data_IF_212130550060
#
_entry.id   IF_212130550060
#
_cell.length_a   1.000
_cell.length_b   1.000
_cell.length_c   1.000
_cell.angle_alpha   90.00
_cell.angle_beta   90.00
_cell.angle_gamma   90.00
#
_symmetry.space_group_name_H-M   'P 1'
#
loop_
_entity.id
_entity.type
_entity.pdbx_description
1 polymer ?
#
# COMPACT_ATOMS: atom_id res chain seq x y z
N UNK A 1 -13.18 -14.75 4.42
CA UNK A 1 -12.39 -13.22 4.74
C UNK A 1 -13.53 -12.37 4.74
N UNK A 2 -14.25 -12.32 3.16
CA UNK A 2 -15.30 -11.53 3.29
C UNK A 2 -16.05 -11.06 4.14
N UNK A 3 -17.09 -11.98 4.63
CA UNK A 3 -18.06 -12.04 5.17
C UNK A 3 -17.50 -11.08 6.76
N UNK A 4 -16.23 -11.35 7.13
CA UNK A 4 -15.84 -11.25 8.31
C UNK A 4 -15.53 -9.54 8.59
N UNK A 5 -14.69 -9.24 7.31
CA UNK A 5 -14.83 -7.26 7.35
C UNK A 5 -16.16 -6.85 6.66
N UNK A 6 -17.29 -7.42 6.34
CA UNK A 6 -18.81 -6.65 6.01
C UNK A 6 -18.87 -7.18 7.38
N UNK A 7 -19.13 -7.89 8.07
CA UNK A 7 -19.78 -7.81 9.64
C UNK A 7 -18.79 -6.74 10.26
N UNK A 8 -17.86 -7.00 10.43
CA UNK A 8 -17.25 -6.02 11.15
C UNK A 8 -16.90 -4.41 11.04
N UNK A 9 -16.99 -4.81 9.35
CA UNK A 9 -17.72 -2.92 8.89
C UNK A 9 -19.17 -2.14 9.18
N UNK A 10 -19.79 -2.97 9.60
CA UNK A 10 -21.25 -3.02 10.14
C UNK A 10 -20.81 -1.10 10.79
N UNK A 11 -22.09 -0.31 9.69
CA UNK A 11 -21.54 0.78 10.25
C UNK A 11 -20.68 1.55 10.71
N UNK A 12 -19.58 1.51 9.44
CA UNK A 12 -18.50 1.83 8.91
C UNK A 12 -17.47 2.11 10.38
N UNK A 13 -17.89 0.35 10.83
CA UNK A 13 -16.56 0.27 12.48
C UNK A 13 -15.77 -0.64 12.10
N UNK A 14 -15.02 -1.22 11.42
CA UNK A 14 -13.83 -1.64 10.83
C UNK A 14 -12.60 -1.08 11.51
N UNK A 15 -13.06 -0.16 11.44
CA UNK A 15 -11.50 0.93 12.05
C UNK A 15 -11.09 0.57 13.38
N UNK A 16 -12.22 -0.31 14.47
CA UNK A 16 -11.80 -0.15 15.38
C UNK A 16 -12.05 -1.58 15.86
N UNK A 17 -11.16 -2.46 14.93
CA UNK A 17 -10.99 -3.99 15.61
C UNK A 17 -10.75 -4.16 17.13
N UNK A 18 -11.68 -5.25 17.92
CA UNK A 18 -10.84 -5.60 19.16
C UNK A 18 -9.74 -5.98 19.02
N UNK A 19 -9.00 -5.63 20.34
CA UNK A 19 -7.33 -6.30 20.17
C UNK A 19 -6.94 -7.57 20.27
N UNK A 20 -7.83 -8.33 20.69
CA UNK A 20 -7.20 -10.09 20.58
C UNK A 20 -8.09 -10.55 18.86
N UNK A 21 -8.42 -9.56 18.07
CA UNK A 21 -8.54 -10.12 17.18
C UNK A 21 -8.29 -9.68 15.66
N UNK A 22 -7.14 -8.48 16.08
CA UNK A 22 -6.10 -7.67 15.41
C UNK A 22 -5.20 -8.66 14.51
N UNK A 23 -3.66 -9.32 15.83
CA UNK A 23 -3.17 -10.02 14.87
C UNK A 23 -3.73 -11.47 14.00
N UNK A 24 -4.72 -12.37 14.76
CA UNK A 24 -5.30 -13.00 13.47
C UNK A 24 -5.82 -12.79 12.51
N UNK A 25 -6.63 -11.46 12.26
CA UNK A 25 -6.99 -10.81 11.23
C UNK A 25 -5.80 -10.71 10.31
N UNK A 26 -4.90 -9.46 11.06
CA UNK A 26 -3.79 -9.04 10.39
C UNK A 26 -3.03 -10.14 9.29
N UNK A 27 -2.78 -11.49 9.68
CA UNK A 27 -2.35 -12.72 9.05
C UNK A 27 -3.30 -12.86 8.16
N UNK A 28 -4.39 -13.66 8.37
CA UNK A 28 -5.55 -14.26 7.27
C UNK A 28 -5.61 -12.88 6.16
N UNK A 29 -5.48 -11.34 6.72
CA UNK A 29 -5.52 -10.74 5.26
C UNK A 29 -3.88 -10.67 4.40
N UNK A 30 -2.94 -10.73 5.38
CA UNK A 30 -1.54 -10.70 4.92
C UNK A 30 -1.88 -12.10 3.64
N UNK A 31 -2.65 -13.14 3.77
CA UNK A 31 -2.44 -14.39 2.85
C UNK A 31 -3.80 -13.85 1.47
N UNK A 32 -4.82 -12.80 1.98
CA UNK A 32 -5.32 -11.65 0.84
C UNK A 32 -4.30 -10.80 0.15
N UNK A 33 -3.17 -10.85 0.01
CA UNK A 33 -2.71 -9.40 -0.05
C UNK A 33 -2.29 -9.24 -1.75
N UNK A 34 -2.84 -10.17 -2.75
CA UNK A 34 -2.94 -10.58 -4.19
C UNK A 34 -4.40 -9.39 -4.15
N UNK A 35 -5.23 -9.86 -3.54
CA UNK A 35 -6.58 -9.50 -3.72
C UNK A 35 -6.42 -7.87 -3.25
N UNK A 36 -6.07 -7.69 -1.73
CA UNK A 36 -6.13 -6.06 -1.29
C UNK A 36 -5.35 -5.23 -2.40
N UNK A 37 -4.00 -5.60 -2.79
CA UNK A 37 -3.64 -4.74 -4.05
C UNK A 37 -4.10 -4.75 -5.02
N UNK A 38 -5.42 -5.45 -5.63
CA UNK A 38 -6.02 -5.35 -6.86
C UNK A 38 -7.09 -4.49 -6.76
N UNK A 39 -7.66 -4.17 -5.50
CA UNK A 39 -8.74 -3.99 -4.44
C UNK A 39 -8.56 -2.40 -4.86
N UNK A 40 -7.42 -2.03 -3.98
CA UNK A 40 -6.54 -0.96 -3.86
C UNK A 40 -6.24 0.15 -5.38
N UNK A 41 -5.37 -1.15 -6.59
CA UNK A 41 -5.06 -0.16 -7.46
C UNK A 41 -6.25 -0.13 -9.03
N UNK A 42 -7.24 -0.74 -8.29
CA UNK A 42 -8.41 -0.61 -8.85
C UNK A 42 -8.38 -1.35 -10.62
N UNK A 43 -8.42 -2.97 -9.88
CA UNK A 43 -8.28 -3.74 -10.96
C UNK A 43 -9.28 -3.85 -11.99
N UNK A 44 -9.69 -4.10 -12.72
CA UNK A 44 -10.99 -3.96 -13.69
C UNK A 44 -12.20 -5.07 -13.42
N UNK A 45 -11.45 -6.36 -12.97
CA UNK A 45 -12.39 -7.47 -12.30
C UNK A 45 -12.81 -7.46 -10.92
N UNK A 46 -12.51 -6.26 -10.05
CA UNK A 46 -12.91 -5.89 -8.79
C UNK A 46 -13.78 -4.90 -8.91
N UNK A 47 -14.75 -4.93 -7.81
CA UNK A 47 -15.71 -3.60 -7.77
C UNK A 47 -15.32 -3.04 -6.48
N UNK A 48 -13.87 -2.03 -6.90
CA UNK A 48 -13.63 -1.41 -5.64
C UNK A 48 -14.50 -0.42 -4.99
N UNK A 49 -15.88 0.26 -5.39
CA UNK A 49 -16.45 0.71 -4.98
C UNK A 49 -17.54 0.26 -3.70
N UNK A 50 -18.14 -0.99 -4.40
CA UNK A 50 -19.32 -1.29 -2.90
C UNK A 50 -18.98 -2.89 -3.08
N UNK A 51 -17.73 -3.64 -3.62
CA UNK A 51 -17.54 -4.86 -3.51
C UNK A 51 -18.36 -5.72 -4.42
N UNK A 52 -17.98 -6.99 -4.96
CA UNK A 52 -18.24 -7.49 -5.61
C UNK A 52 -18.90 -8.99 -4.39
N UNK A 53 -19.19 -10.18 -5.67
CA UNK A 53 -19.13 -11.55 -4.49
C UNK A 53 -17.75 -12.00 -4.98
N UNK A 54 -17.48 -12.99 -3.64
CA UNK A 54 -16.38 -13.69 -3.56
C UNK A 54 -16.35 -14.57 -5.33
N UNK A 55 -15.43 -14.61 -5.99
CA UNK A 55 -15.24 -15.48 -7.21
C UNK A 55 -14.25 -16.21 -7.33
N UNK A 56 -14.22 -17.41 -7.83
CA UNK A 56 -13.28 -18.42 -7.65
C UNK A 56 -12.23 -18.12 -8.75
N UNK A 57 -11.24 -18.91 -8.65
CA UNK A 57 -10.22 -19.02 -9.60
C UNK A 57 -9.05 -20.22 -9.46
N UNK A 58 -7.81 -20.72 -9.98
CA UNK A 58 -7.74 -21.23 -10.44
C UNK A 58 -6.50 -21.74 -9.10
N UNK A 59 -6.69 -20.42 -7.98
CA UNK A 59 -5.74 -20.58 -6.88
C UNK A 59 -5.94 -20.37 -5.75
N UNK A 60 -7.79 -20.46 -5.69
CA UNK A 60 -8.30 -20.38 -4.70
C UNK A 60 -9.98 -18.91 -4.91
N UNK A 61 -10.15 -18.83 -3.54
CA UNK A 61 -11.51 -17.20 -4.03
C UNK A 61 -11.01 -16.48 -3.75
N UNK A 62 -11.64 -15.61 -3.78
CA UNK A 62 -11.17 -14.13 -4.24
C UNK A 62 -11.75 -13.19 -3.27
N UNK A 63 -11.06 -12.29 -2.40
CA UNK A 63 -11.84 -11.44 -2.08
C UNK A 63 -12.19 -10.42 -2.89
N UNK A 64 -13.79 -9.68 -2.25
CA UNK A 64 -14.17 -8.81 -3.43
C UNK A 64 -15.18 -7.43 -3.09
N UNK A 65 -14.17 -6.81 -1.89
CA UNK A 65 -15.37 -6.29 -0.61
C UNK A 65 -14.83 -4.28 -1.57
N UNK A 66 -15.04 -3.82 -0.99
CA UNK A 66 -15.37 -2.34 -1.36
C UNK A 66 -14.42 -1.76 -0.56
N UNK A 67 -13.38 -0.61 -1.54
CA UNK A 67 -12.26 -0.12 -0.34
C UNK A 67 -12.25 0.32 0.30
N UNK A 68 -13.34 0.98 0.64
CA UNK A 68 -13.51 2.25 2.08
C UNK A 68 -13.62 1.02 3.10
N UNK A 69 -14.48 0.02 3.18
CA UNK A 69 -14.37 -1.07 4.50
C UNK A 69 -13.06 -1.76 4.52
N UNK A 70 -12.16 -2.14 2.89
CA UNK A 70 -10.69 -2.38 3.34
C UNK A 70 -9.84 -1.44 3.84
N UNK A 71 -9.95 -0.18 3.50
CA UNK A 71 -9.11 0.72 4.21
C UNK A 71 -9.36 0.82 5.68
N UNK A 72 -10.68 0.87 6.41
CA UNK A 72 -11.38 0.95 7.56
C UNK A 72 -10.93 -0.54 8.25
N UNK A 73 -10.73 -1.89 7.86
CA UNK A 73 -10.52 -2.94 8.25
C UNK A 73 -8.73 -3.18 8.46
N UNK A 74 -8.53 -2.57 7.53
CA UNK A 74 -7.00 -2.59 7.47
C UNK A 74 -6.67 -1.50 8.32
N UNK A 75 -6.96 -0.31 8.55
CA UNK A 75 -6.46 0.59 9.89
C UNK A 75 -7.19 0.28 11.36
N UNK A 76 -7.90 -0.72 11.80
CA UNK A 76 -8.44 -1.53 13.03
C UNK A 76 -7.50 -2.55 13.04
N UNK A 77 -6.54 -3.30 12.52
CA UNK A 77 -6.03 -3.86 12.70
C UNK A 77 -4.34 -3.40 12.74
N UNK A 78 -4.52 -2.18 12.33
CA UNK A 78 -2.44 -1.66 12.50
C UNK A 78 -2.37 -1.11 13.65
N UNK A 79 -3.35 -0.88 14.69
CA UNK A 79 -2.73 -0.33 16.46
C UNK A 79 -1.56 -1.56 16.73
N UNK A 80 -1.27 -2.62 16.55
CA UNK A 80 0.01 -3.17 16.13
C UNK A 80 0.84 -2.96 15.22
N UNK A 81 2.22 -2.52 15.74
CA UNK A 81 3.14 -1.99 14.67
C UNK A 81 3.70 -3.70 14.16
N UNK A 82 3.77 -4.82 14.50
CA UNK A 82 4.23 -5.64 14.10
C UNK A 82 3.03 -6.34 13.06
N UNK A 83 1.97 -6.33 13.40
CA UNK A 83 0.52 -6.52 12.30
C UNK A 83 0.40 -5.46 11.12
N UNK A 84 0.75 -3.90 11.36
CA UNK A 84 1.14 -3.03 9.76
C UNK A 84 1.64 -3.26 9.12
N UNK A 85 3.25 -3.68 9.55
CA UNK A 85 4.56 -3.95 9.53
C UNK A 85 4.10 -5.78 8.42
N UNK A 86 3.60 -6.85 8.86
CA UNK A 86 3.06 -7.64 8.07
C UNK A 86 2.39 -7.22 6.91
N UNK A 87 1.57 -6.48 6.64
CA UNK A 87 0.47 -6.28 6.07
C UNK A 87 1.55 -5.14 5.07
N UNK A 88 1.98 -4.30 5.20
CA UNK A 88 2.81 -3.12 4.52
C UNK A 88 3.96 -3.81 4.21
N UNK A 89 4.30 -4.84 4.18
CA UNK A 89 5.76 -5.60 3.36
C UNK A 89 4.71 -6.37 2.24
N UNK A 90 3.64 -6.83 2.95
CA UNK A 90 2.66 -7.87 1.75
C UNK A 90 2.20 -6.85 0.90
N UNK A 91 2.04 -5.49 0.60
CA UNK A 91 1.65 -4.59 -0.35
C UNK A 91 2.64 -4.64 -1.12
N UNK A 92 4.08 -4.40 -0.38
CA UNK A 92 5.29 -3.70 -0.86
C UNK A 92 5.43 -4.92 -1.50
N UNK A 93 5.32 -6.08 -1.21
CA UNK A 93 5.98 -7.41 -2.54
C UNK A 93 4.96 -7.54 -3.37
N UNK A 94 3.39 -7.18 -3.32
CA UNK A 94 2.30 -7.30 -4.40
C UNK A 94 2.84 -6.58 -5.76
N UNK A 95 3.47 -4.77 -4.79
CA UNK A 95 3.37 -3.79 -5.80
C UNK A 95 5.01 -4.24 -6.75
N UNK A 96 6.07 -4.81 -6.02
CA UNK A 96 6.93 -5.14 -6.45
C UNK A 96 7.01 -6.09 -7.38
N UNK A 97 6.24 -7.09 -7.31
CA UNK A 97 6.10 -8.00 -8.25
C UNK A 97 5.29 -8.12 -9.31
N UNK A 98 4.10 -6.87 -9.58
CA UNK A 98 3.25 -6.28 -10.45
C UNK A 98 4.45 -5.25 -11.32
N UNK A 99 5.30 -4.95 -10.59
CA UNK A 99 6.54 -3.95 -11.49
C UNK A 99 7.76 -4.83 -12.22
N UNK A 100 7.85 -5.72 -11.09
CA UNK A 100 8.87 -6.87 -11.81
C UNK A 100 7.93 -7.33 -13.50
N UNK A 101 7.16 -7.67 -13.14
CA UNK A 101 6.12 -8.01 -14.19
C UNK A 101 6.04 -7.12 -15.56
N UNK A 102 6.28 -5.96 -15.29
CA UNK A 102 6.08 -4.87 -16.41
C UNK A 102 6.66 -5.43 -17.40
N UNK A 103 5.97 -5.33 -18.87
CA UNK A 103 6.66 -5.48 -20.10
C UNK A 103 8.01 -4.52 -20.34
N UNK A 104 8.79 -5.29 -21.02
CA UNK A 104 10.09 -5.10 -21.51
C UNK A 104 10.26 -3.39 -21.87
N UNK A 105 9.21 -3.18 -22.72
CA UNK A 105 8.64 -2.08 -23.29
C UNK A 105 7.91 -1.40 -22.85
N UNK A 106 7.97 -0.10 -23.01
CA UNK A 106 6.67 1.09 -22.88
C UNK A 106 5.21 0.87 -22.76
N UNK A 107 5.70 0.31 -24.36
CA UNK A 107 4.28 0.15 -25.35
C UNK A 107 4.33 1.19 -26.72
N UNK A 108 2.96 1.79 -26.76
CA UNK A 108 2.73 2.68 -27.87
C UNK A 108 2.36 3.99 -26.97
N UNK A 109 3.82 4.15 -26.62
CA UNK A 109 3.55 5.46 -25.14
C UNK A 109 4.30 4.96 -24.28
N UNK A 110 3.37 5.09 -23.22
CA UNK A 110 3.87 5.28 -21.50
C UNK A 110 3.09 3.73 -21.46
N UNK A 111 1.77 3.21 -21.57
CA UNK A 111 0.71 2.42 -21.09
C UNK A 111 1.39 1.29 -20.33
N UNK A 112 2.01 0.71 -20.92
CA UNK A 112 2.33 -0.42 -20.20
C UNK A 112 3.70 -0.45 -19.36
N UNK A 113 3.75 0.86 -18.80
CA UNK A 113 4.76 0.95 -17.80
C UNK A 113 4.00 1.62 -16.43
N UNK A 114 3.37 2.51 -17.45
CA UNK A 114 2.32 4.03 -16.52
C UNK A 114 1.45 2.79 -15.55
N UNK A 115 1.01 1.90 -16.28
CA UNK A 115 -0.14 0.55 -15.58
C UNK A 115 0.62 0.28 -14.35
N UNK A 116 1.48 -0.57 -14.27
CA UNK A 116 1.98 -1.18 -13.17
C UNK A 116 2.52 -0.19 -11.83
N UNK A 117 3.35 1.46 -12.41
CA UNK A 117 3.45 1.88 -11.86
C UNK A 117 2.24 2.41 -11.04
N UNK A 118 0.84 3.31 -11.03
CA UNK A 118 -0.04 3.48 -11.24
C UNK A 118 -0.58 2.99 -9.82
N UNK A 119 -0.39 1.31 -10.18
CA UNK A 119 -1.24 0.35 -9.55
C UNK A 119 0.16 0.20 -8.08
N UNK A 120 1.21 -0.19 -8.39
CA UNK A 120 1.88 -0.14 -7.08
C UNK A 120 1.78 1.20 -6.50
N UNK A 121 1.80 2.60 -7.19
CA UNK A 121 1.47 3.36 -6.31
C UNK A 121 0.27 4.28 -5.59
N UNK A 122 -0.90 3.51 -6.03
CA UNK A 122 -1.61 3.79 -5.46
C UNK A 122 -2.10 2.76 -3.69
N UNK A 123 -1.50 1.42 -4.03
CA UNK A 123 -1.79 0.44 -2.66
C UNK A 123 -0.51 0.83 -1.58
N UNK A 124 0.50 1.44 -2.44
CA UNK A 124 1.47 2.19 -1.46
C UNK A 124 0.73 3.39 -0.78
N UNK A 125 0.13 4.23 -1.36
CA UNK A 125 -0.99 5.27 -0.82
C UNK A 125 -1.49 5.13 -0.07
N UNK A 126 -2.27 4.06 -0.18
CA UNK A 126 -3.42 3.60 0.26
C UNK A 126 -3.02 3.25 2.33
N UNK A 127 -2.20 2.59 1.74
CA UNK A 127 -1.36 1.73 3.02
C UNK A 127 -0.67 3.10 4.00
N UNK A 128 -0.25 4.14 3.42
CA UNK A 128 1.06 5.25 3.89
C UNK A 128 -0.21 6.26 4.19
N UNK A 129 -1.48 6.52 3.85
CA UNK A 129 -2.47 7.31 4.89
C UNK A 129 -3.34 6.37 5.76
N UNK A 130 -3.52 5.02 6.08
CA UNK A 130 -3.43 4.00 7.09
C UNK A 130 -2.60 4.03 7.92
N UNK A 131 -1.45 4.10 7.96
CA UNK A 131 -0.62 4.41 8.56
C UNK A 131 0.16 5.87 9.49
N UNK A 132 -0.25 6.95 8.77
CA UNK A 132 -0.40 7.92 8.90
C UNK A 132 -1.73 8.15 9.78
N UNK A 133 -2.57 8.00 9.71
CA UNK A 133 -3.94 7.71 10.42
C UNK A 133 -3.80 7.03 11.73
N UNK A 134 -3.03 6.24 12.08
CA UNK A 134 -2.59 5.64 13.15
C UNK A 134 -1.77 6.33 13.94
N UNK A 135 -0.76 6.91 13.55
CA UNK A 135 -0.03 8.15 14.30
C UNK A 135 -0.69 9.30 15.04
N UNK A 136 -1.94 9.69 14.02
CA UNK A 136 -2.78 10.65 14.61
C UNK A 136 -3.31 10.45 15.59
N UNK A 137 -3.86 9.27 15.52
CA UNK A 137 -4.72 9.12 17.05
C UNK A 137 -4.17 9.68 18.05
N UNK A 138 -2.74 9.40 18.67
CA UNK A 138 -1.88 9.89 19.86
C UNK A 138 -0.61 10.30 18.87
N UNK A 139 -0.70 11.58 18.31
CA UNK A 139 0.89 11.88 17.62
C UNK A 139 2.33 11.92 18.42
N UNK A 140 2.52 12.27 19.43
CA UNK A 140 3.38 12.42 20.47
C UNK A 140 3.62 10.95 20.90
N UNK A 141 2.73 10.36 21.49
CA UNK A 141 2.93 8.84 21.93
C UNK A 141 3.28 7.46 20.39
N UNK A 142 2.53 8.12 19.35
CA UNK A 142 2.90 6.82 18.20
C UNK A 142 4.03 7.38 17.47
N UNK A 143 4.56 7.98 17.65
CA UNK A 143 6.05 8.12 17.14
C UNK A 143 6.96 7.19 16.85
N UNK A 144 6.84 6.39 17.99
CA UNK A 144 7.80 5.02 18.77
C UNK A 144 6.66 4.15 17.59
N UNK A 145 5.92 4.12 17.12
CA UNK A 145 4.85 2.99 16.51
C UNK A 145 5.42 3.21 15.39
N UNK A 146 6.51 3.87 14.69
CA UNK A 146 6.52 3.79 12.92
C UNK A 146 7.81 3.84 12.97
N UNK A 147 8.47 3.80 14.17
CA UNK A 147 10.05 3.42 14.02
C UNK A 147 10.01 1.63 14.42
N UNK A 148 9.02 1.38 15.51
CA UNK A 148 8.47 -0.66 15.56
C UNK A 148 8.15 -0.73 13.75
N UNK A 149 7.47 -0.34 13.54
CA UNK A 149 6.61 -0.90 12.40
C UNK A 149 8.31 -1.08 11.22
N UNK A 150 9.22 -0.23 11.42
CA UNK A 150 10.12 0.37 10.18
C UNK A 150 11.27 -1.53 10.69
N UNK A 151 11.44 -1.58 12.18
CA UNK A 151 11.84 -2.30 12.80
C UNK A 151 11.47 -3.47 12.20
N UNK A 152 10.14 -4.20 12.84
CA UNK A 152 9.58 -5.71 12.17
C UNK A 152 9.27 -5.74 10.87
N UNK A 153 9.61 -4.65 9.87
CA UNK A 153 9.60 -4.47 8.56
C UNK A 153 11.09 -5.25 7.75
N UNK A 154 12.22 -4.51 8.50
CA UNK A 154 13.83 -4.98 8.59
C UNK A 154 13.66 -6.46 8.87
N UNK A 155 13.31 -7.01 10.22
CA UNK A 155 12.56 -8.56 10.30
C UNK A 155 11.93 -9.36 9.31
N UNK A 156 11.12 -8.58 9.34
CA UNK A 156 10.21 -9.42 8.15
C UNK A 156 10.77 -9.59 6.67
N UNK A 157 11.62 -8.68 6.27
CA UNK A 157 12.52 -8.67 4.96
C UNK A 157 13.60 -10.02 4.92
N UNK A 158 13.90 -10.41 6.01
CA UNK A 158 14.47 -11.72 6.16
C UNK A 158 13.88 -12.84 5.86
N UNK A 159 12.17 -12.92 5.43
CA UNK A 159 11.41 -14.11 5.14
C UNK A 159 11.40 -14.33 3.64
N UNK A 160 11.37 -15.36 3.62
CA UNK A 160 11.54 -15.84 2.21
C UNK A 160 10.05 -15.36 1.52
N UNK A 161 10.40 -14.29 0.87
CA UNK A 161 8.79 -12.97 -0.25
C UNK A 161 8.51 -14.20 -1.09
N UNK A 162 8.68 -15.61 -1.02
CA UNK A 162 8.14 -16.48 -1.84
C UNK A 162 6.68 -17.03 -1.10
N UNK A 163 7.08 -16.90 0.69
CA UNK A 163 6.19 -17.20 0.99
C UNK A 163 4.40 -16.43 1.19
N UNK A 164 4.63 -15.36 0.68
CA UNK A 164 3.49 -14.60 0.31
C UNK A 164 2.87 -15.03 -0.94
N UNK A 165 1.52 -14.99 -0.85
CA UNK A 165 0.83 -15.48 -2.28
C UNK A 165 0.99 -14.75 -3.14
N UNK A 166 1.64 -14.88 -4.66
CA UNK A 166 1.37 -14.49 -6.15
C UNK A 166 2.46 -13.71 -6.37
N UNK A 167 3.59 -13.74 -5.28
CA UNK A 167 4.92 -13.22 -5.75
C UNK A 167 5.95 -13.96 -6.20
N UNK A 168 6.65 -13.27 -7.39
CA UNK A 168 7.78 -14.17 -7.76
C UNK A 168 9.08 -13.64 -7.54
N UNK A 169 9.65 -14.30 -8.20
CA UNK A 169 11.48 -13.90 -8.15
C UNK A 169 11.83 -12.45 -8.49
N UNK A 170 11.09 -11.83 -9.53
CA UNK A 170 11.11 -10.61 -9.54
C UNK A 170 11.07 -9.68 -8.73
N UNK A 171 9.80 -9.57 -7.73
CA UNK A 171 10.03 -8.77 -6.98
C UNK A 171 10.87 -9.27 -5.74
N UNK A 172 11.60 -10.39 -5.32
CA UNK A 172 12.68 -10.38 -4.59
C UNK A 172 13.79 -9.28 -4.39
N UNK A 173 14.43 -9.17 -6.02
CA UNK A 173 15.36 -8.20 -6.53
C UNK A 173 15.14 -6.58 -6.41
N UNK A 174 13.40 -6.29 -6.06
CA UNK A 174 13.16 -5.08 -5.96
C UNK A 174 13.39 -4.65 -4.73
N UNK A 175 12.66 -5.66 -3.89
CA UNK A 175 12.87 -5.01 -2.40
C UNK A 175 14.25 -5.01 -1.49
N UNK A 176 15.01 -5.86 -1.90
CA UNK A 176 16.72 -6.47 -1.24
C UNK A 176 17.04 -4.71 -1.09
N UNK A 177 16.78 -3.53 -1.67
CA UNK A 177 16.88 -2.84 -1.48
C UNK A 177 16.45 -1.30 -1.05
N UNK A 178 15.16 -1.00 -0.15
CA UNK A 178 13.93 -0.02 -0.29
C UNK A 178 13.74 -0.21 1.45
N UNK A 179 14.41 -0.82 2.47
CA UNK A 179 13.83 -0.87 3.79
C UNK A 179 14.33 0.53 4.89
N UNK A 180 14.81 1.68 4.20
CA UNK A 180 15.58 2.56 5.32
C UNK A 180 14.87 3.93 5.43
N UNK A 181 13.68 4.22 4.15
CA UNK A 181 12.91 5.64 4.08
C UNK A 181 11.35 5.91 4.71
N UNK A 182 10.51 4.89 4.70
CA UNK A 182 9.47 4.73 5.31
C UNK A 182 8.55 5.19 6.50
N UNK A 183 9.66 4.78 7.32
CA UNK A 183 9.65 5.72 8.69
C UNK A 183 9.07 6.80 8.77
N UNK A 184 10.46 7.79 7.78
CA UNK A 184 10.42 9.15 7.92
C UNK A 184 9.26 10.18 7.25
N UNK A 185 8.99 8.80 6.16
CA UNK A 185 7.96 9.79 5.28
C UNK A 185 6.14 9.71 5.72
N UNK A 186 6.43 8.71 6.66
CA UNK A 186 4.85 8.39 7.46
C UNK A 186 4.60 9.43 8.27
N UNK A 187 6.10 9.30 9.24
CA UNK A 187 5.80 10.57 10.39
C UNK A 187 5.50 11.87 9.63
N UNK A 188 6.21 12.66 8.49
CA UNK A 188 6.35 13.94 7.77
C UNK A 188 4.92 13.77 7.20
N UNK A 189 3.90 12.87 6.68
CA UNK A 189 3.10 12.58 6.16
C UNK A 189 1.69 13.10 7.18
N UNK A 190 1.78 12.27 8.50
CA UNK A 190 1.12 12.46 9.73
C UNK A 190 1.25 13.87 10.25
N UNK A 191 2.58 14.46 10.77
CA UNK A 191 3.22 16.05 10.93
C UNK A 191 1.96 16.87 10.11
N UNK A 192 1.97 16.59 8.50
CA UNK A 192 1.31 17.37 7.64
C UNK A 192 -0.29 17.25 7.71
N UNK A 193 -0.47 16.05 7.52
CA UNK A 193 -2.24 16.13 7.93
C UNK A 193 -2.56 17.48 9.29
N UNK A 194 -1.60 16.57 10.03
CA UNK A 194 -1.69 17.63 11.67
C UNK A 194 -1.57 19.30 10.80
N UNK A 195 -0.95 19.43 10.31
CA UNK A 195 -0.48 20.97 9.97
C UNK A 195 -0.87 21.32 8.38
N UNK A 196 -2.57 22.18 8.43
CA UNK A 196 -3.15 23.01 7.34
C UNK A 196 -1.78 23.89 6.55
N UNK A 197 -1.10 24.30 7.18
CA UNK A 197 0.06 25.21 6.84
C UNK A 197 1.57 24.17 6.27
N UNK A 198 1.56 23.30 6.42
CA UNK A 198 2.88 22.41 5.45
C UNK A 198 1.92 22.28 4.29
N UNK A 199 1.68 23.15 3.13
CA UNK A 199 1.40 23.43 1.56
C UNK A 199 2.69 22.88 0.77
N UNK A 200 3.99 23.14 1.10
CA UNK A 200 4.97 22.79 0.59
C UNK A 200 5.73 21.54 0.91
N UNK A 201 5.49 20.54 0.07
CA UNK A 201 5.91 19.48 -0.44
C UNK A 201 5.06 18.17 -0.55
N UNK A 202 3.78 18.56 -1.43
CA UNK A 202 3.19 17.08 -1.83
C UNK A 202 3.64 16.24 -2.74
N UNK A 203 5.27 16.02 -3.46
CA UNK A 203 6.12 15.78 -4.39
C UNK A 203 7.55 14.47 -3.34
N UNK A 204 7.58 15.27 -2.09
CA UNK A 204 7.56 13.96 -1.14
C UNK A 204 6.88 12.93 -0.48
N UNK A 205 6.00 12.67 -1.10
CA UNK A 205 5.04 11.93 -0.47
C UNK A 205 5.12 10.48 -1.18
N UNK A 206 5.74 10.26 -2.30
CA UNK A 206 6.03 9.23 -3.21
C UNK A 206 7.42 8.13 -3.11
N UNK A 207 8.40 9.09 -1.98
CA UNK A 207 9.57 8.27 -2.00
C UNK A 207 9.52 6.67 -2.18
N UNK A 208 9.19 5.95 -1.09
CA UNK A 208 9.08 5.06 -1.18
C UNK A 208 8.65 3.65 -2.28
N UNK A 209 7.48 5.01 -3.19
CA UNK A 209 7.62 4.40 -4.32
C UNK A 209 8.03 4.62 -5.62
N UNK A 210 8.73 6.02 -5.72
CA UNK A 210 10.09 6.00 -6.41
C UNK A 210 10.72 5.12 -6.22
N UNK A 211 11.55 4.58 -5.08
CA UNK A 211 12.25 3.87 -5.23
C UNK A 211 12.14 2.18 -5.63
N UNK A 212 10.98 2.00 -5.87
CA UNK A 212 10.34 0.84 -6.07
C UNK A 212 10.68 1.00 -7.57
N UNK A 213 10.44 1.82 -8.60
CA UNK A 213 10.30 2.26 -9.76
C UNK A 213 11.87 2.57 -10.01
N UNK A 214 12.47 3.16 -9.46
CA UNK A 214 13.96 3.52 -9.52
C UNK A 214 15.31 1.89 -9.83
N UNK A 215 14.47 1.49 -8.55
CA UNK A 215 15.13 -0.07 -8.68
C UNK A 215 14.77 -1.13 -9.75
N UNK A 216 13.73 -0.79 -9.82
CA UNK A 216 13.13 -1.21 -11.15
C UNK A 216 13.71 -0.88 -12.95
N UNK A 217 13.61 0.27 -12.68
CA UNK A 217 14.91 0.98 -13.69
C UNK A 217 16.13 0.43 -13.82
N UNK A 218 16.94 0.54 -12.47
CA UNK A 218 17.89 -0.13 -12.73
C UNK A 218 18.47 -1.73 -13.03
N UNK A 219 17.21 -2.09 -12.33
CA UNK A 219 17.90 -3.76 -12.85
C UNK A 219 17.20 -4.07 -14.48
N UNK A 220 16.70 -3.08 -15.05
CA UNK A 220 16.50 -2.91 -16.40
C UNK A 220 17.94 -2.22 -17.12
N UNK A 221 18.78 -1.94 -16.34
CA UNK A 221 19.98 -1.14 -16.52
C UNK A 221 19.50 0.19 -17.48
N UNK A 222 18.08 0.93 -17.12
CA UNK A 222 17.95 2.37 -17.56
C UNK A 222 18.46 3.00 -16.18
N UNK A 223 18.78 4.81 -16.82
CA UNK A 223 18.92 5.85 -16.31
C UNK A 223 17.79 6.26 -15.59
N UNK A 224 17.62 6.51 -14.32
CA UNK A 224 15.81 6.66 -14.15
C UNK A 224 15.83 8.02 -13.78
N UNK A 225 16.97 8.86 -14.04
CA UNK A 225 17.20 10.20 -13.74
C UNK A 225 17.46 11.00 -15.07
N UNK A 226 17.53 10.11 -16.41
CA UNK A 226 17.67 10.82 -17.80
C UNK A 226 16.80 10.14 -18.26
N UNK A 227 15.81 8.88 -18.35
CA UNK A 227 15.09 8.18 -19.33
C UNK A 227 13.44 8.62 -19.41
N UNK A 228 13.12 9.31 -20.41
CA UNK A 228 11.84 10.00 -20.28
C UNK A 228 10.43 9.03 -19.75
N UNK A 229 10.69 7.68 -20.24
CA UNK A 229 9.64 6.97 -20.18
C UNK A 229 9.48 6.47 -18.08
N UNK A 230 10.79 6.28 -17.96
CA UNK A 230 10.63 6.10 -16.54
C UNK A 230 10.19 7.44 -15.62
N UNK A 231 10.88 8.65 -15.91
CA UNK A 231 10.03 9.72 -15.55
C UNK A 231 8.47 9.89 -15.65
N UNK A 232 8.27 9.42 -16.84
CA UNK A 232 6.09 9.72 -16.93
C UNK A 232 6.07 8.44 -15.64
N UNK A 233 6.43 7.65 -15.59
CA UNK A 233 6.05 6.73 -14.42
C UNK A 233 6.24 7.14 -13.24
N UNK A 234 7.09 7.98 -13.06
CA UNK A 234 7.05 8.36 -11.49
C UNK A 234 6.27 9.49 -11.32
N UNK A 235 5.36 10.52 -12.57
CA UNK A 235 4.87 11.19 -12.42
C UNK A 235 3.30 10.94 -12.36
N UNK A 236 2.80 9.60 -13.11
CA UNK A 236 1.74 8.97 -12.98
C UNK A 236 2.05 8.48 -11.72
N UNK A 237 2.87 7.69 -11.11
CA UNK A 237 2.69 7.00 -9.74
C UNK A 237 2.33 8.34 -8.66
N UNK A 238 3.02 9.47 -8.76
CA UNK A 238 3.08 10.47 -7.80
C UNK A 238 1.52 10.76 -7.55
N UNK A 239 0.69 11.05 -9.15
CA UNK A 239 -0.29 11.43 -9.24
C UNK A 239 -1.61 10.27 -8.89
N UNK A 240 -1.02 8.94 -9.11
CA UNK A 240 -2.04 8.04 -8.07
C UNK A 240 -1.93 7.71 -6.80
N UNK A 241 -0.66 7.82 -6.20
CA UNK A 241 -0.41 7.82 -4.48
C UNK A 241 -1.29 8.82 -4.11
N UNK A 242 -1.07 10.12 -4.69
CA UNK A 242 -2.13 11.08 -3.78
C UNK A 242 -3.50 10.98 -3.99
N UNK A 243 -4.08 10.55 -5.30
CA UNK A 243 -5.52 10.25 -4.96
C UNK A 243 -5.56 9.03 -4.10
N UNK A 244 -5.08 8.02 -4.09
CA UNK A 244 -5.32 6.71 -2.92
C UNK A 244 -5.11 7.02 -2.18
N UNK A 245 -4.31 7.79 -1.30
CA UNK A 245 -3.83 8.63 -0.18
C UNK A 245 -5.06 9.12 0.36
N UNK A 246 -5.63 10.58 -0.83
CA UNK A 246 -6.32 11.29 -0.36
C UNK A 246 -7.68 10.55 0.23
N UNK A 247 -7.90 9.71 -0.60
CA UNK A 247 -9.36 8.52 -0.74
C UNK A 247 -9.55 7.95 0.78
N UNK A 248 -8.31 7.44 1.33
CA UNK A 248 -7.77 6.41 2.62
C UNK A 248 -8.48 7.42 3.48
N UNK A 249 -7.39 8.48 3.55
CA UNK A 249 -7.40 9.50 4.03
C UNK A 249 -9.26 10.16 4.55
N UNK A 250 -9.94 10.61 3.39
CA UNK A 250 -11.20 10.91 3.62
C UNK A 250 -12.33 9.86 3.94
N UNK A 251 -11.96 8.26 3.86
CA UNK A 251 -12.61 7.27 4.37
C UNK A 251 -12.44 7.31 6.09
N UNK A 252 -11.26 7.55 6.55
CA UNK A 252 -10.82 8.03 7.71
C UNK A 252 -11.32 8.96 8.51
N UNK A 253 -12.22 9.80 7.54
CA UNK A 253 -12.39 11.21 8.18
C UNK A 253 -11.18 12.02 8.47
N UNK A 254 -10.30 12.07 7.78
CA UNK A 254 -8.78 13.10 8.01
C UNK A 254 -8.94 13.72 6.32
N UNK A 255 -9.92 13.67 5.69
CA UNK A 255 -9.73 14.95 4.63
C UNK A 255 -9.81 16.33 4.62
N UNK A 256 -9.34 16.58 3.39
CA UNK A 256 -9.47 18.37 3.91
C UNK A 256 -11.16 18.70 3.60
N UNK A 257 -11.64 19.00 4.66
CA UNK A 257 -12.91 19.31 4.56
C UNK A 257 -13.94 18.27 5.58
N UNK A 258 -14.37 18.36 6.54
CA UNK A 258 -15.71 18.57 7.25
C UNK A 258 -15.82 19.76 7.42
#
# INVERSE_FOLDING_TARGET
MQDAIALLDRDDKADSVPARMQAPLARAMADYAPDTHKIFSEEPDYDWSSGGKVFPSDDGAHLNVGRDSLTRMLRGVAEDPENFALLYEAERAQAADGLGRAAEKPGHGTEEWDTPARRTAMGIGAFNAIGADVILDDRDNRKGWADDVARYGYHLGGTPLTMIPGVGDAAQRLLDSAAYEWSKDIKAEADQIANAKATSDLMAHSMGTHDLINQWAEGRQMDYEKDAAVKNMRDEASQSYITSRTAALAVLGRGAGS
#
